data_IF_485785895101
#
_entry.id   IF_485785895101
#
_cell.length_a   1.000
_cell.length_b   1.000
_cell.length_c   1.000
_cell.angle_alpha   90.00
_cell.angle_beta   90.00
_cell.angle_gamma   90.00
#
_symmetry.space_group_name_H-M   'P 1'
#
loop_
_entity.id
_entity.type
_entity.pdbx_description
1 polymer ?
#
# COMPACT_ATOMS: atom_id res chain seq x y z
N UNK A 1 4.15 -21.49 18.72
CA UNK A 1 4.24 -21.76 20.33
C UNK A 1 5.36 -21.87 21.59
N UNK A 2 5.50 -21.42 22.51
CA UNK A 2 6.42 -21.64 23.20
C UNK A 2 6.28 -21.91 24.55
N UNK A 3 6.81 -22.63 25.97
CA UNK A 3 6.56 -22.92 26.98
C UNK A 3 6.84 -22.10 28.08
N UNK A 4 6.42 -22.24 29.13
CA UNK A 4 6.48 -21.32 30.97
C UNK A 4 5.92 -22.63 31.55
N UNK A 5 6.36 -22.02 32.78
CA UNK A 5 6.15 -22.56 34.14
C UNK A 5 7.22 -23.39 35.00
N UNK A 6 7.07 -23.28 35.92
CA UNK A 6 8.47 -24.54 36.55
C UNK A 6 8.27 -25.44 36.02
N UNK A 7 7.78 -26.22 35.08
CA UNK A 7 8.45 -27.64 34.39
C UNK A 7 8.50 -27.59 33.33
N UNK A 8 8.53 -25.98 32.60
CA UNK A 8 7.84 -26.08 31.09
C UNK A 8 7.39 -26.70 30.82
N UNK A 9 6.06 -27.16 31.34
CA UNK A 9 4.34 -27.65 30.48
C UNK A 9 3.72 -27.00 30.51
N UNK A 10 3.41 -25.47 30.81
CA UNK A 10 2.63 -24.31 30.70
C UNK A 10 2.50 -24.06 29.37
N UNK A 11 1.45 -24.10 28.28
CA UNK A 11 1.73 -23.54 26.83
C UNK A 11 1.59 -22.08 27.16
N UNK A 12 2.51 -21.18 26.48
CA UNK A 12 2.46 -19.85 26.04
C UNK A 12 1.30 -19.05 25.17
N UNK A 13 -0.39 -18.83 25.53
CA UNK A 13 -1.07 -18.97 24.77
C UNK A 13 -0.49 -17.07 24.10
N UNK A 14 -1.31 -17.36 23.01
CA UNK A 14 -0.80 -16.18 22.10
C UNK A 14 -2.42 -15.09 22.35
N UNK A 15 -2.31 -14.54 22.50
CA UNK A 15 -3.45 -13.29 22.63
C UNK A 15 -4.55 -13.21 21.58
N UNK A 16 -5.58 -13.79 22.04
CA UNK A 16 -6.94 -13.79 20.80
C UNK A 16 -6.59 -14.83 19.65
N UNK A 17 -5.62 -15.96 20.13
CA UNK A 17 -5.11 -16.59 18.99
C UNK A 17 -4.53 -15.82 17.74
N UNK A 18 -4.13 -14.81 17.51
CA UNK A 18 -3.62 -13.80 16.74
C UNK A 18 -4.71 -13.90 16.03
N UNK A 19 -6.03 -13.88 16.59
CA UNK A 19 -6.98 -13.52 15.50
C UNK A 19 -7.44 -14.88 14.02
N UNK A 20 -6.37 -15.39 14.26
CA UNK A 20 -6.49 -16.09 12.67
C UNK A 20 -5.54 -15.10 11.54
N UNK A 21 -5.33 -14.10 12.07
CA UNK A 21 -4.35 -13.00 11.08
C UNK A 21 -3.05 -12.83 11.27
N UNK A 22 -2.10 -13.99 11.95
CA UNK A 22 -1.01 -14.05 12.01
C UNK A 22 -0.61 -15.19 12.60
N UNK A 23 0.56 -15.12 12.86
CA UNK A 23 1.04 -16.49 12.97
C UNK A 23 1.54 -16.62 14.86
N UNK A 24 1.65 -17.35 15.65
CA UNK A 24 1.81 -18.01 16.99
C UNK A 24 3.32 -17.96 17.43
N UNK A 25 4.07 -17.25 17.93
CA UNK A 25 5.76 -17.66 17.81
C UNK A 25 6.05 -17.51 19.59
N UNK A 26 6.06 -18.41 20.66
CA UNK A 26 6.41 -17.71 22.10
C UNK A 26 5.32 -16.49 22.67
N UNK A 27 4.32 -16.56 22.58
CA UNK A 27 3.16 -15.98 22.51
C UNK A 27 3.08 -14.25 22.41
N UNK A 28 4.10 -14.22 20.93
CA UNK A 28 3.88 -13.03 20.52
C UNK A 28 3.19 -13.12 18.83
N UNK A 29 2.13 -11.92 18.35
CA UNK A 29 1.61 -12.35 17.59
C UNK A 29 2.58 -11.95 16.20
N UNK A 30 2.77 -12.56 15.13
CA UNK A 30 3.10 -12.18 13.82
C UNK A 30 2.02 -11.86 13.10
N UNK A 31 1.67 -10.69 12.37
CA UNK A 31 1.04 -10.02 11.90
C UNK A 31 1.08 -10.37 10.47
N UNK A 32 -0.46 -10.83 9.42
CA UNK A 32 -0.31 -10.95 8.19
C UNK A 32 -0.28 -9.66 7.37
N UNK A 33 -0.02 -8.86 6.34
CA UNK A 33 -0.11 -8.12 6.03
C UNK A 33 -1.63 -7.48 5.84
N UNK A 34 -1.91 -6.54 6.71
CA UNK A 34 -3.03 -5.57 6.71
C UNK A 34 -3.57 -5.66 7.90
N UNK A 35 -3.11 -6.49 8.60
CA UNK A 35 -3.69 -6.44 10.19
C UNK A 35 -2.36 -5.83 11.43
N UNK A 36 -2.69 -5.43 12.33
CA UNK A 36 -2.37 -4.92 13.24
C UNK A 36 -2.93 -4.97 14.86
N UNK A 37 -2.47 -4.99 16.01
CA UNK A 37 -3.01 -4.79 16.96
C UNK A 37 -2.02 -6.51 17.98
N UNK A 38 -1.63 -6.62 18.86
CA UNK A 38 -1.35 -7.47 19.69
C UNK A 38 -1.79 -9.18 19.40
N UNK A 39 -3.07 -9.27 19.20
CA UNK A 39 -3.79 -10.10 18.70
C UNK A 39 -4.18 -10.16 16.72
N UNK A 40 -3.64 -9.41 16.29
CA UNK A 40 -3.92 -9.14 14.99
C UNK A 40 -5.44 -8.80 14.75
N UNK A 41 -6.14 -7.99 15.48
CA UNK A 41 -7.50 -8.27 15.72
C UNK A 41 -7.84 -7.17 14.66
N UNK A 42 -6.87 -6.15 14.57
CA UNK A 42 -7.45 -4.95 13.66
C UNK A 42 -6.76 -4.95 12.35
N UNK A 43 -7.82 -4.51 11.53
CA UNK A 43 -7.65 -4.52 10.15
C UNK A 43 -7.05 -3.27 10.09
N UNK A 44 -5.99 -3.21 9.15
CA UNK A 44 -5.09 -1.64 8.76
C UNK A 44 -5.94 -1.27 7.53
N UNK A 45 -6.52 0.37 7.67
CA UNK A 45 -7.13 0.45 6.54
C UNK A 45 -5.95 0.97 5.01
N UNK A 46 -6.42 1.09 4.29
CA UNK A 46 -6.07 1.19 2.93
C UNK A 46 -5.43 2.76 2.99
N UNK A 47 -4.26 3.41 2.43
CA UNK A 47 -4.49 4.82 2.50
C UNK A 47 -4.91 5.53 1.34
N UNK A 48 -4.36 6.85 1.29
CA UNK A 48 -5.72 7.73 0.42
C UNK A 48 -7.02 8.00 0.99
N UNK A 49 -7.35 7.88 2.02
CA UNK A 49 -9.13 8.90 2.18
C UNK A 49 -9.15 10.38 1.43
N UNK A 50 -10.17 10.57 0.91
CA UNK A 50 -11.44 9.69 1.29
C UNK A 50 -12.11 8.66 0.65
N UNK A 51 -10.88 8.73 -0.86
CA UNK A 51 -11.23 7.21 -1.85
C UNK A 51 -9.37 6.74 -1.61
N UNK A 52 -10.06 5.44 -0.97
CA UNK A 52 -9.04 4.36 -1.10
C UNK A 52 -7.91 4.35 -2.34
N UNK A 53 -6.84 4.53 -2.09
CA UNK A 53 -5.89 5.15 -3.17
C UNK A 53 -5.84 6.05 -3.99
N UNK A 54 -6.19 7.12 -3.14
CA UNK A 54 -6.78 7.87 -4.01
C UNK A 54 -7.26 7.92 -5.10
N UNK A 55 -8.17 6.77 -5.43
CA UNK A 55 -9.20 6.21 -6.48
C UNK A 55 -8.42 5.95 -7.66
N UNK A 56 -6.61 5.81 -7.57
CA UNK A 56 -6.21 5.67 -8.61
C UNK A 56 -4.76 4.51 -8.64
N UNK A 57 -6.22 3.35 -7.74
CA UNK A 57 -5.31 2.11 -7.51
C UNK A 57 -6.29 0.81 -7.17
N UNK A 58 -6.08 -0.24 -6.99
CA UNK A 58 -6.23 -1.30 -5.80
C UNK A 58 -5.75 -1.51 -4.97
N UNK A 59 -6.87 -1.70 -3.59
CA UNK A 59 -6.06 -2.19 -2.25
C UNK A 59 -6.07 -3.07 -2.25
N UNK A 60 -4.79 -3.87 -1.53
CA UNK A 60 -5.04 -5.01 -1.13
C UNK A 60 -3.97 -5.33 0.16
N UNK A 61 -4.32 -5.82 1.63
CA UNK A 61 -3.64 -5.88 2.62
C UNK A 61 -3.24 -4.73 2.70
N UNK A 62 -3.60 -3.43 2.72
CA UNK A 62 -3.49 -2.09 3.37
C UNK A 62 -2.06 -1.41 2.73
N UNK A 63 -2.16 -1.75 1.53
CA UNK A 63 -0.91 -1.69 0.62
C UNK A 63 -2.03 -1.28 -1.29
N UNK A 64 -1.42 0.08 -1.24
CA UNK A 64 -2.46 0.04 -2.55
C UNK A 64 -1.13 -0.28 -3.76
N UNK A 65 -1.84 -0.78 -4.88
CA UNK A 65 -1.43 -0.76 -6.06
C UNK A 65 -1.98 0.39 -6.89
N UNK A 66 -1.15 1.13 -7.77
CA UNK A 66 -1.48 2.04 -8.28
C UNK A 66 -1.57 1.58 -10.12
N UNK A 67 -2.97 2.32 -10.33
CA UNK A 67 -2.81 2.24 -12.02
C UNK A 67 -1.53 2.92 -12.31
N UNK A 68 -1.48 2.87 -13.80
CA UNK A 68 -0.14 3.25 -14.72
C UNK A 68 -0.93 4.67 -14.46
N UNK A 69 0.60 5.38 -14.71
CA UNK A 69 1.12 6.68 -14.45
C UNK A 69 1.25 7.36 -13.06
N UNK A 70 0.40 6.62 -12.22
CA UNK A 70 0.40 6.43 -10.50
C UNK A 70 1.36 6.20 -9.93
N UNK A 71 1.82 6.73 -8.81
CA UNK A 71 2.50 5.89 -8.06
C UNK A 71 2.65 6.77 -6.09
N UNK A 72 3.54 6.25 -5.53
CA UNK A 72 3.31 6.57 -3.93
C UNK A 72 2.81 5.65 -2.89
N UNK A 73 2.77 5.85 -1.61
CA UNK A 73 1.90 5.03 -0.84
C UNK A 73 0.30 4.86 -0.65
N UNK A 74 -0.41 5.73 -1.62
CA UNK A 74 -1.73 6.17 -1.67
C UNK A 74 -1.88 6.32 -3.29
N UNK A 75 -1.13 6.18 -4.53
CA UNK A 75 -1.00 6.67 -5.89
C UNK A 75 -1.44 8.21 -5.91
N UNK A 76 -1.21 8.70 -4.87
CA UNK A 76 -1.54 10.43 -5.39
C UNK A 76 -0.38 11.24 -6.13
N UNK A 77 0.52 10.85 -6.49
CA UNK A 77 1.79 10.82 -7.21
C UNK A 77 1.48 10.70 -8.68
N UNK A 78 1.50 11.05 -9.68
CA UNK A 78 1.36 11.01 -11.13
C UNK A 78 2.77 11.14 -11.17
N UNK A 79 3.18 10.26 -12.60
CA UNK A 79 4.45 10.43 -12.69
C UNK A 79 4.53 11.72 -13.75
N UNK A 80 5.76 12.15 -12.93
CA UNK A 80 6.19 13.25 -14.07
C UNK A 80 6.16 13.21 -15.81
N UNK A 81 5.46 14.18 -16.57
CA UNK A 81 6.13 14.40 -17.89
C UNK A 81 7.20 15.12 -18.13
N UNK A 82 8.25 14.65 -18.83
CA UNK A 82 8.87 16.18 -19.44
C UNK A 82 8.18 17.59 -20.24
N UNK A 83 8.63 18.59 -18.98
CA UNK A 83 8.18 19.62 -19.28
C UNK A 83 6.78 19.90 -18.76
N UNK A 84 5.76 19.05 -18.53
CA UNK A 84 4.48 18.97 -18.73
C UNK A 84 3.97 19.19 -20.14
N UNK A 85 5.06 18.56 -21.12
CA UNK A 85 4.46 18.33 -22.39
C UNK A 85 4.09 19.95 -23.14
N UNK A 86 4.95 20.67 -22.79
CA UNK A 86 5.15 21.61 -23.06
C UNK A 86 6.22 21.74 -24.51
N UNK A 87 6.00 22.87 -25.58
CA UNK A 87 7.42 22.91 -26.16
C UNK A 87 8.14 24.42 -25.93
N UNK A 88 8.80 24.73 -26.59
CA UNK A 88 10.25 25.71 -26.28
C UNK A 88 9.66 27.19 -25.96
N UNK A 89 8.81 27.34 -26.22
CA UNK A 89 8.00 28.94 -25.92
C UNK A 89 6.79 28.42 -24.46
N UNK A 90 6.89 27.50 -24.42
CA UNK A 90 6.44 26.91 -22.52
C UNK A 90 4.78 26.65 -23.04
N UNK A 91 4.38 26.35 -24.34
CA UNK A 91 2.86 26.07 -24.21
C UNK A 91 2.56 24.37 -24.20
N UNK A 92 1.38 24.24 -23.79
CA UNK A 92 1.52 23.28 -23.47
C UNK A 92 0.82 22.26 -25.10
N UNK A 93 1.59 21.21 -25.85
CA UNK A 93 1.22 20.94 -26.95
C UNK A 93 1.04 19.53 -26.84
N UNK A 94 0.71 18.57 -26.00
CA UNK A 94 0.07 17.00 -25.50
C UNK A 94 -0.08 16.67 -24.56
N UNK A 95 -0.52 15.25 -24.51
CA UNK A 95 -1.23 14.71 -23.06
C UNK A 95 -0.52 14.12 -22.30
N UNK A 96 -0.11 14.51 -20.87
CA UNK A 96 0.93 13.41 -20.12
C UNK A 96 0.15 11.96 -19.93
N UNK A 97 0.53 10.79 -20.98
CA UNK A 97 -0.25 9.76 -20.62
C UNK A 97 0.87 8.61 -20.13
N UNK A 98 1.11 8.49 -18.80
CA UNK A 98 2.10 7.05 -18.13
C UNK A 98 3.47 7.87 -18.18
N UNK A 99 3.44 8.96 -17.67
CA UNK A 99 5.15 9.83 -17.72
C UNK A 99 5.63 10.20 -19.45
N UNK A 100 4.69 9.64 -20.86
CA UNK A 100 5.30 10.57 -21.41
C UNK A 100 4.35 11.26 -22.56
N UNK A 101 4.93 12.10 -22.71
CA UNK A 101 4.18 12.74 -23.60
C UNK A 101 3.68 12.47 -25.22
N UNK A 102 2.00 12.51 -25.45
CA UNK A 102 1.59 12.07 -26.39
C UNK A 102 1.19 13.67 -27.32
N UNK A 103 2.23 13.95 -28.34
CA UNK A 103 1.91 14.86 -28.84
C UNK A 103 0.46 15.44 -29.66
N UNK A 104 0.42 16.55 -29.57
CA UNK A 104 -1.04 17.52 -30.70
C UNK A 104 -0.55 17.01 -32.45
N UNK A 105 -1.20 16.92 -33.09
CA UNK A 105 -1.10 16.83 -34.80
C UNK A 105 0.17 17.94 -34.84
N UNK A 106 1.39 17.59 -35.32
CA UNK A 106 2.10 18.32 -36.21
C UNK A 106 3.21 18.85 -34.85
N UNK A 107 3.28 18.18 -33.65
CA UNK A 107 3.83 17.99 -32.78
C UNK A 107 4.82 16.72 -33.07
N UNK A 108 6.46 16.81 -32.04
CA UNK A 108 7.32 15.75 -31.72
C UNK A 108 7.85 15.84 -30.59
#
# INVERSE_FOLDING_TARGET
AGYVGSDCSELIACPKGCSNRGICVNGICFCNAGSSGDGCETSLPCPGEPSQCSGRGFCQNSKCYCDPGYSGTDCSKRHPCPDDCRDADGVQRGSCVHGACWCDIGFS
#
